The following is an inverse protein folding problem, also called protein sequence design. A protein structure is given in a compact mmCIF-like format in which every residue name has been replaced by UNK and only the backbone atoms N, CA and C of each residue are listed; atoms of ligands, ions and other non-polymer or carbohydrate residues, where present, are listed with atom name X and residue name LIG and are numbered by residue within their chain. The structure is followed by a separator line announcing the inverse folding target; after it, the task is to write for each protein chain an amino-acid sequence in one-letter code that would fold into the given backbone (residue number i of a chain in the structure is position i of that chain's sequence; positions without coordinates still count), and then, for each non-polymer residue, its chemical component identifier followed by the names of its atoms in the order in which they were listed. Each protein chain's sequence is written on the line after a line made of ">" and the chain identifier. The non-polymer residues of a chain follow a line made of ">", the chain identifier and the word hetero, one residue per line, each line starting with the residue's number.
data_IF_348039491749
#
_entry.id   IF_348039491749
#
_cell.length_a   1.000
_cell.length_b   1.000
_cell.length_c   1.000
_cell.angle_alpha   90.00
_cell.angle_beta   90.00
_cell.angle_gamma   90.00
#
_symmetry.space_group_name_H-M   'P 1'
#
loop_
_entity.id
_entity.type
_entity.pdbx_description
1 polymer ?
#
# COMPACT_ATOMS: atom_id res chain seq x y z
N UNK A 1 10.48 -5.99 19.22
CA UNK A 1 11.58 -5.75 18.80
C UNK A 1 13.05 -6.70 18.79
N UNK A 2 13.22 -7.24 16.97
CA UNK A 2 13.99 -8.18 16.89
C UNK A 2 15.43 -6.98 16.47
N UNK A 3 16.76 -7.85 16.63
CA UNK A 3 17.80 -6.99 16.38
C UNK A 3 17.71 -7.07 14.36
N UNK A 4 17.32 -7.47 13.71
CA UNK A 4 17.34 -7.28 12.46
C UNK A 4 15.73 -5.48 12.37
N UNK A 5 15.09 -5.95 12.73
CA UNK A 5 14.68 -4.54 12.92
C UNK A 5 15.86 -3.16 13.21
N UNK A 6 16.43 -3.16 14.52
CA UNK A 6 17.31 -2.46 14.57
C UNK A 6 18.13 -1.83 13.97
N UNK A 7 18.65 -3.20 12.73
CA UNK A 7 19.70 -2.71 12.00
C UNK A 7 19.02 -2.37 10.76
N UNK A 8 17.82 -2.38 10.45
CA UNK A 8 16.77 -1.71 9.40
C UNK A 8 17.14 -0.36 9.96
N UNK A 9 16.45 -0.12 11.19
CA UNK A 9 15.82 1.04 11.51
C UNK A 9 17.23 2.02 11.53
N UNK A 10 18.65 1.59 12.20
CA UNK A 10 19.71 2.14 11.64
C UNK A 10 20.32 2.78 10.48
N UNK A 11 19.79 1.66 9.43
CA UNK A 11 20.13 2.00 7.97
C UNK A 11 19.43 3.06 7.63
N UNK A 12 18.21 3.07 8.18
CA UNK A 12 17.20 4.06 7.18
C UNK A 12 17.66 5.35 8.09
N UNK A 13 18.15 5.65 9.35
CA UNK A 13 18.74 6.73 10.11
C UNK A 13 19.77 7.37 9.02
N UNK A 14 20.72 6.37 8.47
CA UNK A 14 21.89 6.72 7.60
C UNK A 14 21.47 7.58 6.04
N UNK A 15 20.25 6.97 5.58
CA UNK A 15 19.62 7.70 4.23
C UNK A 15 18.88 8.60 4.37
N UNK A 16 18.14 9.56 5.61
CA UNK A 16 17.98 10.21 5.82
C UNK A 16 18.22 11.50 5.51
N UNK A 17 17.38 12.04 4.93
CA UNK A 17 17.73 13.83 4.04
C UNK A 17 16.90 14.77 4.61
N UNK A 18 17.05 15.74 4.51
CA UNK A 18 16.42 17.37 5.22
C UNK A 18 15.12 17.69 4.07
N UNK A 19 15.51 17.32 2.65
CA UNK A 19 14.31 17.55 1.58
C UNK A 19 13.16 16.51 1.30
N UNK A 20 14.28 15.06 1.47
CA UNK A 20 12.86 14.40 1.65
C UNK A 20 11.74 14.54 2.70
N UNK A 21 12.55 14.33 3.99
CA UNK A 21 11.92 14.87 5.08
C UNK A 21 10.56 16.27 5.34
N UNK A 22 11.70 16.98 4.40
CA UNK A 22 10.25 18.41 4.15
C UNK A 22 8.99 17.79 3.32
N UNK A 23 9.22 17.48 2.51
CA UNK A 23 8.64 16.74 1.25
C UNK A 23 7.43 16.03 1.84
N UNK A 24 7.58 14.85 2.54
CA UNK A 24 7.24 14.04 2.96
C UNK A 24 6.01 14.73 4.33
N UNK A 25 6.34 15.51 5.09
CA UNK A 25 5.70 16.29 5.74
C UNK A 25 5.05 17.31 5.13
N UNK A 26 4.99 18.39 3.92
CA UNK A 26 4.53 18.65 3.08
C UNK A 26 2.81 18.20 2.58
N UNK A 27 3.42 17.23 1.54
CA UNK A 27 2.72 16.15 0.80
C UNK A 27 1.35 15.43 1.32
N UNK A 28 1.99 14.49 2.66
CA UNK A 28 1.25 13.49 2.92
C UNK A 28 0.84 13.93 4.05
N UNK A 29 -0.35 13.58 4.45
CA UNK A 29 -1.11 14.07 5.59
C UNK A 29 -0.86 12.97 6.34
N UNK A 30 -0.52 13.63 7.61
CA UNK A 30 -0.71 12.50 9.24
C UNK A 30 0.35 11.61 8.96
N UNK A 31 1.59 11.88 8.65
CA UNK A 31 2.87 10.75 8.18
C UNK A 31 3.64 11.39 9.35
N UNK A 32 3.48 10.40 10.56
CA UNK A 32 4.19 10.93 11.71
C UNK A 32 5.65 9.70 11.61
N UNK A 33 6.31 10.13 12.47
CA UNK A 33 8.19 9.83 12.73
C UNK A 33 8.31 9.63 11.38
N UNK A 34 8.94 10.65 10.46
CA UNK A 34 8.95 10.96 9.33
C UNK A 34 10.37 10.97 9.70
N UNK A 35 11.83 9.52 8.86
CA UNK A 35 12.63 9.96 8.56
C UNK A 35 13.30 11.02 7.21
N UNK A 36 12.51 10.60 6.46
CA UNK A 36 12.84 11.63 5.32
C UNK A 36 13.53 10.67 4.17
N UNK A 37 13.36 9.74 3.70
CA UNK A 37 13.89 8.55 2.71
C UNK A 37 13.24 8.81 1.72
N UNK A 38 13.93 8.53 0.03
CA UNK A 38 13.99 8.71 -0.32
C UNK A 38 13.04 7.52 -1.12
N UNK A 39 12.07 7.24 -1.91
CA UNK A 39 11.56 6.04 -2.66
C UNK A 39 12.18 4.67 -3.41
N UNK A 40 13.51 4.92 -4.11
CA UNK A 40 14.59 3.92 -4.38
C UNK A 40 15.07 3.61 -3.50
N UNK A 41 15.48 4.08 -2.35
CA UNK A 41 16.45 3.24 -1.11
C UNK A 41 15.58 2.54 -0.48
N UNK A 42 14.47 2.98 -0.04
CA UNK A 42 13.16 2.05 0.25
C UNK A 42 13.46 0.68 -0.60
N UNK A 43 13.33 0.51 -1.88
CA UNK A 43 13.37 -0.43 -2.46
C UNK A 43 14.78 -1.22 -2.44
N UNK A 44 15.63 -0.91 -2.39
CA UNK A 44 16.93 -1.82 -2.37
C UNK A 44 16.59 -2.43 -1.05
N UNK A 45 16.47 -1.60 0.22
CA UNK A 45 16.33 -2.29 1.38
C UNK A 45 15.55 -3.12 1.84
N UNK A 46 14.14 -3.08 1.01
CA UNK A 46 12.77 -3.82 0.88
C UNK A 46 14.23 -5.54 0.14
N UNK A 47 15.14 -5.37 -0.77
CA UNK A 47 15.72 -6.54 -1.05
C UNK A 47 17.02 -7.26 -0.59
N UNK A 48 16.74 -6.23 0.18
CA UNK A 48 18.70 -6.87 0.88
C UNK A 48 17.85 -7.43 2.01
N UNK A 49 17.05 -6.88 2.92
CA UNK A 49 16.27 -7.41 3.94
C UNK A 49 15.07 -8.13 3.81
N UNK A 50 15.27 -8.75 2.97
CA UNK A 50 13.90 -9.87 2.15
C UNK A 50 14.23 -11.49 2.87
N UNK A 51 15.43 -11.55 3.63
CA UNK A 51 15.12 -12.71 4.34
C UNK A 51 14.19 -12.77 5.69
N UNK A 52 14.37 -11.46 6.13
CA UNK A 52 13.49 -11.09 7.22
C UNK A 52 11.99 -11.51 7.16
N UNK A 53 11.69 -12.19 5.99
CA UNK A 53 10.33 -12.56 5.92
C UNK A 53 9.28 -11.75 6.08
N UNK A 54 7.67 -12.60 6.56
CA UNK A 54 6.92 -11.86 6.65
C UNK A 54 6.99 -11.38 8.30
N UNK A 55 7.96 -11.86 9.02
CA UNK A 55 7.38 -11.15 11.33
C UNK A 55 8.17 -9.99 10.57
N UNK A 56 9.53 -9.17 9.78
CA UNK A 56 10.38 -8.70 9.43
C UNK A 56 9.29 -7.22 8.86
N UNK A 57 8.31 -7.76 7.95
CA UNK A 57 6.92 -6.82 7.82
C UNK A 57 6.14 -6.49 8.51
N UNK A 58 5.98 -7.34 9.68
CA UNK A 58 4.77 -6.66 10.62
C UNK A 58 5.82 -6.03 11.39
N UNK A 59 6.72 -6.49 11.99
CA UNK A 59 7.55 -5.07 12.90
C UNK A 59 8.19 -4.32 12.27
N UNK A 60 8.29 -4.06 11.31
CA UNK A 60 8.43 -3.04 10.16
C UNK A 60 6.96 -1.69 10.73
N UNK A 61 5.53 -2.25 10.32
CA UNK A 61 4.44 -2.18 10.05
C UNK A 61 4.28 -1.66 11.69
N UNK A 62 4.41 -2.59 12.16
CA UNK A 62 4.05 -2.27 13.97
C UNK A 62 4.67 -0.52 14.83
N UNK A 63 6.11 -0.55 14.16
CA UNK A 63 6.60 0.17 14.61
C UNK A 63 6.18 1.81 14.30
N UNK A 64 5.12 1.53 13.26
CA UNK A 64 4.14 3.25 13.08
C UNK A 64 4.88 4.12 12.66
N UNK A 65 6.40 4.08 11.98
CA UNK A 65 6.85 5.07 11.18
C UNK A 65 6.77 5.09 10.25
N UNK A 66 6.35 6.41 9.03
CA UNK A 66 5.99 6.73 7.73
C UNK A 66 7.26 5.79 7.04
N UNK A 67 8.25 6.01 6.75
CA UNK A 67 8.66 4.94 5.70
C UNK A 67 8.88 3.32 6.37
N UNK A 68 8.76 2.95 7.64
CA UNK A 68 9.01 1.94 7.93
C UNK A 68 7.51 1.10 7.49
N UNK A 69 6.18 1.54 7.21
CA UNK A 69 5.04 0.77 6.92
C UNK A 69 5.31 1.14 5.31
N UNK A 70 6.40 2.03 4.33
CA UNK A 70 6.03 1.78 3.11
C UNK A 70 7.32 0.68 2.64
N UNK A 71 8.12 0.88 3.78
CA UNK A 71 9.13 -0.29 3.30
C UNK A 71 8.56 -1.89 3.97
N UNK A 72 7.39 -1.55 4.56
CA UNK A 72 6.91 -3.29 5.10
C UNK A 72 6.29 -3.45 3.79
N UNK A 73 5.07 -2.28 2.99
CA UNK A 73 4.69 -2.48 1.55
C UNK A 73 5.59 -3.29 0.45
N UNK A 74 7.11 -2.67 0.70
CA UNK A 74 7.60 -2.89 -0.56
C UNK A 74 8.29 -4.49 -0.04
N UNK A 75 8.42 -4.75 1.02
CA UNK A 75 9.28 -5.95 1.47
C UNK A 75 8.47 -7.12 1.07
N UNK A 76 7.43 -6.66 1.25
CA UNK A 76 6.27 -7.66 1.01
C UNK A 76 5.83 -7.74 -0.28
N UNK A 77 6.04 -6.93 -0.85
CA UNK A 77 6.08 -6.96 -2.71
C UNK A 77 6.80 -8.10 -3.11
N UNK A 78 8.17 -7.96 -2.74
CA UNK A 78 9.58 -8.76 -2.52
C UNK A 78 9.14 -10.59 -2.32
N UNK A 79 8.26 -10.62 -1.13
CA UNK A 79 8.44 -11.49 -0.88
C UNK A 79 6.74 -12.03 -0.57
N UNK A 80 6.22 -11.87 -1.31
CA UNK A 80 4.53 -12.84 -1.42
C UNK A 80 3.95 -13.88 -1.68
N UNK A 81 5.53 -13.91 -3.44
CA UNK A 81 5.29 -15.04 -3.98
C UNK A 81 5.49 -16.50 -2.76
N UNK A 82 5.93 -16.42 -1.92
CA UNK A 82 6.34 -17.37 -0.47
C UNK A 82 4.61 -17.77 0.14
N UNK A 83 4.23 -17.13 0.05
CA UNK A 83 2.48 -17.22 0.63
C UNK A 83 1.61 -16.12 0.32
N UNK A 84 1.05 -16.81 -0.94
CA UNK A 84 -0.10 -14.80 -1.94
C UNK A 84 -1.67 -14.63 -0.63
N UNK A 85 -2.23 -15.89 0.16
CA UNK A 85 -2.63 -16.02 0.78
C UNK A 85 -2.30 -15.20 1.99
N UNK A 86 -1.12 -15.95 2.67
CA UNK A 86 -0.71 -14.73 3.88
C UNK A 86 -0.58 -13.71 4.15
N UNK A 87 -0.11 -13.01 2.47
CA UNK A 87 0.13 -11.78 2.36
C UNK A 87 -0.78 -10.79 2.25
N UNK A 88 -2.24 -10.83 1.27
CA UNK A 88 -3.23 -10.85 1.63
C UNK A 88 -3.59 -10.71 2.54
N UNK A 89 -3.65 -11.54 3.59
CA UNK A 89 -4.20 -11.21 5.03
C UNK A 89 -3.58 -10.11 5.94
N UNK A 90 -2.25 -9.57 5.70
CA UNK A 90 -1.40 -8.93 6.08
C UNK A 90 -1.96 -7.38 5.34
N UNK A 91 -2.26 -7.36 4.09
CA UNK A 91 -2.67 -6.40 3.82
C UNK A 91 -3.73 -6.12 4.01
N UNK A 92 -4.88 -7.18 4.42
CA UNK A 92 -6.34 -6.50 4.77
C UNK A 92 -6.18 -6.04 6.49
N UNK A 93 -4.84 -6.90 7.23
CA UNK A 93 -4.48 -6.16 8.45
C UNK A 93 -4.14 -4.89 8.47
N UNK A 94 -3.30 -4.43 8.18
CA UNK A 94 -2.65 -3.23 7.52
C UNK A 94 -3.82 -2.01 7.03
N UNK A 95 -5.03 -2.55 6.56
CA UNK A 95 -5.99 -1.20 6.17
C UNK A 95 -6.17 -0.51 7.54
N UNK A 96 -6.56 -1.39 8.50
CA UNK A 96 -6.52 -0.99 9.53
C UNK A 96 -6.16 0.60 10.24
N UNK A 97 -5.05 0.55 9.84
CA UNK A 97 -3.92 1.38 10.16
C UNK A 97 -3.45 2.51 9.39
N UNK A 98 -3.92 2.43 8.16
CA UNK A 98 -3.42 3.33 6.90
C UNK A 98 -3.66 4.90 7.72
N UNK A 99 -3.18 5.77 7.74
CA UNK A 99 -3.29 7.68 8.23
C UNK A 99 -3.44 8.54 6.78
N UNK A 100 -2.86 7.84 5.81
CA UNK A 100 -2.50 8.93 4.53
C UNK A 100 -2.44 8.16 3.53
N UNK A 101 -2.54 8.82 2.26
CA UNK A 101 -2.50 8.24 0.83
C UNK A 101 -1.44 7.65 0.56
N UNK A 102 -0.58 8.10 1.09
CA UNK A 102 1.36 7.48 0.59
C UNK A 102 1.04 5.80 0.86
N UNK A 103 1.13 5.33 1.90
CA UNK A 103 1.13 4.51 2.74
C UNK A 103 -0.11 3.62 2.41
N UNK A 104 -1.24 4.14 1.87
CA UNK A 104 -2.47 3.15 0.96
C UNK A 104 -2.15 2.99 -0.11
N UNK A 105 -1.48 3.86 -1.09
CA UNK A 105 -1.35 3.52 -2.55
C UNK A 105 0.08 2.42 -2.48
N UNK A 106 0.88 2.81 -1.57
CA UNK A 106 1.98 1.52 -1.41
C UNK A 106 1.96 -0.03 -1.21
N UNK A 107 0.67 -0.15 -0.02
CA UNK A 107 0.13 -1.10 0.50
C UNK A 107 -0.66 -1.52 -0.88
N UNK A 108 -1.98 -0.75 -1.52
CA UNK A 108 -2.46 -1.42 -2.03
C UNK A 108 -1.94 -1.85 -3.94
N UNK A 109 -1.20 -0.95 -4.39
CA UNK A 109 -0.62 -0.91 -5.68
C UNK A 109 0.65 -1.54 -5.62
N UNK A 110 1.13 -1.96 -4.53
CA UNK A 110 3.05 -2.96 -4.61
C UNK A 110 2.78 -4.26 -3.91
N UNK A 111 1.98 -3.86 -2.49
CA UNK A 111 2.54 -5.25 -1.91
C UNK A 111 2.49 -6.66 -2.58
N UNK A 112 0.74 -6.73 -3.04
CA UNK A 112 0.61 -7.62 -3.62
C UNK A 112 0.76 -8.00 -5.38
N UNK A 113 1.64 -7.07 -6.30
CA UNK A 113 1.11 -6.97 -7.04
C UNK A 113 2.36 -8.06 -8.23
N UNK A 114 2.98 -9.19 -7.54
CA UNK A 114 3.48 -9.84 -8.54
C UNK A 114 3.01 -11.22 -8.04
N UNK A 115 2.34 -11.30 -7.30
CA UNK A 115 0.49 -12.48 -7.72
C UNK A 115 -0.69 -12.04 -7.70
N UNK A 116 -0.78 -10.66 -7.82
CA UNK A 116 -2.33 -10.53 -8.24
C UNK A 116 -3.15 -11.40 -9.08
N UNK A 117 -2.81 -11.68 -10.24
CA UNK A 117 -3.40 -12.22 -10.82
C UNK A 117 -3.66 -13.88 -10.43
N UNK A 118 -3.06 -14.66 -9.48
CA UNK A 118 -2.93 -15.98 -8.78
C UNK A 118 -3.73 -15.59 -7.74
N UNK A 119 -3.97 -14.89 -7.00
CA UNK A 119 -5.21 -14.45 -5.91
C UNK A 119 -6.17 -13.10 -6.35
N UNK A 120 -6.42 -13.51 -7.94
CA UNK A 120 -7.67 -11.97 -8.16
C UNK A 120 -8.69 -12.09 -7.27
N UNK A 121 -9.50 -13.22 -7.17
CA UNK A 121 -10.97 -13.55 -6.75
C UNK A 121 -10.67 -12.88 -5.40
N UNK A 122 -9.72 -13.25 -4.09
CA UNK A 122 -9.52 -12.98 -2.93
C UNK A 122 -9.09 -11.34 -3.08
N UNK A 123 -8.36 -11.11 -3.61
CA UNK A 123 -8.21 -9.30 -3.79
C UNK A 123 -9.63 -8.64 -4.18
N UNK A 124 -10.43 -9.20 -4.99
CA UNK A 124 -12.02 -8.72 -5.43
C UNK A 124 -12.69 -8.85 -4.09
N UNK A 125 -12.50 -10.30 -3.34
CA UNK A 125 -13.65 -10.07 -2.32
C UNK A 125 -12.68 -9.19 -1.15
N UNK A 126 -11.60 -9.00 -1.17
CA UNK A 126 -11.13 -7.85 0.17
C UNK A 126 -11.72 -6.87 -0.55
N UNK A 127 -11.38 -6.60 -1.42
CA UNK A 127 -12.46 -4.77 -1.96
C UNK A 127 -13.69 -4.59 -1.64
N UNK A 128 -14.45 -5.64 -1.93
CA UNK A 128 -15.54 -5.87 -1.59
C UNK A 128 -16.21 -5.42 0.01
N UNK A 129 -15.06 -5.79 1.12
CA UNK A 129 -15.27 -5.72 2.07
C UNK A 129 -15.26 -4.29 2.60
N UNK A 130 -13.73 -4.20 2.52
CA UNK A 130 -13.15 -2.31 2.83
C UNK A 130 -13.72 -1.54 2.03
N UNK A 131 -14.76 -1.73 0.93
CA UNK A 131 -15.67 -0.69 -0.10
C UNK A 131 -16.94 -0.32 1.12
N UNK A 132 -17.36 -0.67 1.65
CA UNK A 132 -18.63 -0.82 2.89
C UNK A 132 -18.16 0.24 4.28
N UNK A 133 -16.46 0.27 4.65
CA UNK A 133 -15.87 0.54 6.04
C UNK A 133 -16.47 2.37 6.41
N UNK A 134 -16.13 1.91 7.13
CA UNK A 134 -16.52 3.80 7.93
C UNK A 134 -15.00 4.80 7.23
N UNK A 135 -14.10 3.60 7.70
CA UNK A 135 -12.61 4.32 7.47
C UNK A 135 -12.27 5.02 6.17
N UNK A 136 -11.81 5.75 6.03
CA UNK A 136 -11.91 6.63 4.42
C UNK A 136 -10.74 5.88 3.67
N UNK A 137 -9.76 5.60 4.74
CA UNK A 137 -8.46 4.83 4.20
C UNK A 137 -9.02 3.18 3.61
N UNK A 138 -9.38 2.53 4.24
CA UNK A 138 -10.11 1.50 3.47
C UNK A 138 -10.63 1.37 2.80
N UNK A 139 -12.13 2.46 2.22
CA UNK A 139 -12.71 2.77 1.12
C UNK A 139 -11.64 3.27 0.02
N UNK A 140 -10.88 4.06 0.36
CA UNK A 140 -9.70 4.21 -0.59
C UNK A 140 -8.99 2.78 -1.19
N UNK A 141 -8.66 2.33 -0.48
CA UNK A 141 -7.76 0.83 -0.51
C UNK A 141 -8.44 -0.25 -1.79
N UNK A 142 -9.70 -0.12 -1.32
CA UNK A 142 -10.43 -0.86 -1.90
C UNK A 142 -10.56 -0.70 -3.55
N UNK A 143 -10.19 0.78 -3.86
CA UNK A 143 -10.22 0.60 -5.16
C UNK A 143 -8.54 0.66 -5.82
N UNK A 144 -7.88 1.23 -4.63
CA UNK A 144 -6.31 1.00 -4.66
C UNK A 144 -6.00 -0.35 -5.39
N UNK A 145 -6.24 -1.31 -4.48
CA UNK A 145 -5.70 -2.69 -4.16
C UNK A 145 -6.12 -3.29 -6.05
N UNK A 146 -7.38 -3.02 -6.64
CA UNK A 146 -8.02 -3.46 -7.68
C UNK A 146 -7.24 -2.97 -8.94
N UNK A 147 -6.39 -1.65 -8.86
CA UNK A 147 -6.24 -1.04 -9.75
C UNK A 147 -5.44 -1.75 -10.74
N UNK A 148 -4.63 -2.65 -10.19
CA UNK A 148 -3.53 -3.46 -11.04
C UNK A 148 -4.54 -4.25 -12.54
N UNK A 149 -5.52 -4.36 -12.19
CA UNK A 149 -6.57 -5.13 -13.22
C UNK A 149 -7.54 -3.92 -13.81
N UNK A 150 -6.90 -2.81 -14.33
CA UNK A 150 -7.36 -1.46 -15.20
C UNK A 150 -7.31 -1.84 -16.23
N UNK A 151 -6.21 -3.11 -16.47
CA UNK A 151 -5.64 -3.09 -17.75
C UNK A 151 -6.03 -4.43 -19.06
N UNK A 152 -7.02 -5.42 -17.77
CA UNK A 152 -7.80 -5.85 -18.69
C UNK A 152 -9.24 -5.89 -18.55
N UNK A 153 -9.71 -5.21 -19.78
CA UNK A 153 -10.85 -5.19 -20.61
C UNK A 153 -12.16 -6.04 -19.56
N UNK A 154 -11.84 -7.46 -19.49
CA UNK A 154 -12.88 -8.06 -18.70
C UNK A 154 -13.64 -7.97 -17.60
N UNK A 155 -12.81 -7.55 -16.69
CA UNK A 155 -12.82 -6.90 -15.52
C UNK A 155 -13.10 -5.49 -15.13
N UNK A 156 -13.07 -4.68 -16.03
CA UNK A 156 -13.89 -3.11 -16.51
C UNK A 156 -15.38 -3.31 -15.70
N UNK A 157 -16.25 -3.94 -15.95
CA UNK A 157 -17.53 -3.76 -15.14
C UNK A 157 -17.39 -4.36 -13.81
N UNK A 158 -16.63 -4.84 -13.20
CA UNK A 158 -16.49 -5.70 -11.91
C UNK A 158 -15.86 -4.43 -11.07
N UNK A 159 -14.67 -3.66 -11.92
CA UNK A 159 -14.13 -2.61 -11.00
C UNK A 159 -15.24 -0.99 -11.37
N UNK A 160 -16.11 -1.19 -12.61
CA UNK A 160 -16.46 0.01 -12.65
C UNK A 160 -17.93 -0.36 -11.49
N UNK A 161 -18.57 -1.17 -11.20
CA UNK A 161 -19.36 -1.19 -10.41
C UNK A 161 -19.05 -0.63 -8.50
N UNK A 162 -17.24 -1.30 -8.33
CA UNK A 162 -17.33 -0.35 -7.26
C UNK A 162 -16.67 0.96 -7.52
N UNK A 163 -16.26 1.39 -8.56
CA UNK A 163 -15.81 3.14 -8.38
C UNK A 163 -17.44 3.59 -8.39
N UNK A 164 -18.44 2.93 -8.83
CA UNK A 164 -19.98 3.65 -8.90
C UNK A 164 -20.54 3.49 -7.50
N UNK A 165 -19.66 2.86 -6.78
CA UNK A 165 -20.41 2.55 -5.45
C UNK A 165 -19.38 3.57 -3.96
N UNK A 166 -18.48 4.29 -5.26
CA UNK A 166 -17.78 5.54 -4.33
C UNK A 166 -18.01 6.83 -5.20
N UNK A 167 -18.58 7.20 -6.11
CA UNK A 167 -18.93 8.09 -7.14
C UNK A 167 -19.19 9.46 -6.13
N UNK A 168 -20.05 9.26 -5.54
CA UNK A 168 -20.71 10.37 -4.45
C UNK A 168 -20.13 10.17 -3.16
N UNK A 169 -19.42 9.14 -2.40
CA UNK A 169 -18.34 9.53 -1.62
C UNK A 169 -17.91 11.00 -1.07
N UNK A 170 -18.31 11.27 0.55
CA UNK A 170 -17.69 12.82 0.42
C UNK A 170 -16.36 12.93 0.65
N UNK A 171 -15.42 12.06 1.36
CA UNK A 171 -14.22 11.93 1.45
C UNK A 171 -13.43 12.63 0.42
N UNK A 172 -12.26 13.67 -0.12
CA UNK A 172 -10.96 13.98 -0.64
C UNK A 172 -10.14 13.30 -1.58
N UNK A 173 -10.36 12.07 -0.06
CA UNK A 173 -8.94 10.97 -0.85
C UNK A 173 -9.19 9.73 -1.42
N UNK A 174 -10.55 9.75 -1.23
CA UNK A 174 -11.65 8.90 -1.66
C UNK A 174 -11.77 9.36 -3.26
N UNK A 175 -12.42 10.31 -3.16
CA UNK A 175 -12.87 10.78 -4.37
C UNK A 175 -11.89 10.99 -5.16
N UNK A 176 -10.70 10.93 -4.86
CA UNK A 176 -9.59 10.94 -5.80
C UNK A 176 -8.87 9.98 -6.03
N UNK A 177 -9.55 8.54 -5.48
CA UNK A 177 -8.95 7.39 -5.87
C UNK A 177 -9.99 7.21 -6.87
N UNK A 178 -11.53 7.50 -7.00
CA UNK A 178 -12.60 7.11 -8.05
C UNK A 178 -11.64 7.72 -9.45
N UNK A 179 -11.75 9.41 -9.55
CA UNK A 179 -11.10 10.00 -10.34
C UNK A 179 -10.21 9.51 -11.14
N UNK A 180 -9.22 8.81 -10.11
CA UNK A 180 -7.72 8.48 -10.79
C UNK A 180 -7.82 6.56 -11.81
N UNK A 181 -8.98 6.12 -11.27
CA UNK A 181 -9.17 4.83 -11.49
C UNK A 181 -10.04 4.93 -12.80
N UNK A 182 -10.97 5.67 -12.87
CA UNK A 182 -11.77 6.16 -14.50
C UNK A 182 -10.73 6.69 -15.30
N UNK A 183 -9.53 7.85 -14.77
CA UNK A 183 -8.26 8.34 -15.65
C UNK A 183 -7.71 6.96 -16.30
N UNK A 184 -7.69 5.77 -15.50
CA UNK A 184 -6.67 4.96 -16.18
C UNK A 184 -7.37 4.00 -16.88
N UNK A 185 -8.40 3.77 -16.93
CA UNK A 185 -9.39 3.21 -18.32
C UNK A 185 -9.66 3.88 -19.17
N UNK A 186 -9.30 5.40 -19.23
CA UNK A 186 -9.72 6.17 -20.33
C UNK A 186 -8.34 6.04 -21.28
N UNK A 187 -6.85 6.12 -20.51
CA UNK A 187 -5.96 5.68 -20.97
C UNK A 187 -5.33 4.29 -21.24
N UNK A 188 -6.27 3.19 -20.95
CA UNK A 188 -5.47 2.04 -21.13
C UNK A 188 -4.85 1.49 -20.51
N UNK A 189 -4.43 2.15 -19.37
CA UNK A 189 -3.36 1.87 -18.21
C UNK A 189 -4.17 0.60 -17.31
#
# INVERSE_FOLDING_TARGET
>A
MSDLLKQVQKELKEHTTTDAKAAALKFVPNAEKVYGIRTPVLNVLAKKYKEGGFDLVKELWDSGAFEEKLLAAKLLNVICKKDPLFSLKLVAAFSKDISNWAVCDAVGMQSLKPVAQKIQKEIFDLSAKLIKSRNLWERRLSLVIIEVFTKDPSLHPEIMKRVKMLEDDEEYYVKKAVVWIKRNFEKGR
#
